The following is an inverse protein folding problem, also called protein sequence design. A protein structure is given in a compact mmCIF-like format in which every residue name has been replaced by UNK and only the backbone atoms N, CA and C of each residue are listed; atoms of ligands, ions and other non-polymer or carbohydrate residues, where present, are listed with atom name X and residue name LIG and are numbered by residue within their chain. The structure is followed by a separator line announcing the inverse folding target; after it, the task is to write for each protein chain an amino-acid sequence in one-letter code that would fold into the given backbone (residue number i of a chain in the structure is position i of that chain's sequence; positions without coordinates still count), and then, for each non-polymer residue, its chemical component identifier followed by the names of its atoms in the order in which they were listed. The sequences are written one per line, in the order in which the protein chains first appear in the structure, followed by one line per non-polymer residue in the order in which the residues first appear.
data_IF_922662055435
#
_entry.id   IF_922662055435
#
_cell.length_a   1.000
_cell.length_b   1.000
_cell.length_c   1.000
_cell.angle_alpha   90.00
_cell.angle_beta   90.00
_cell.angle_gamma   90.00
#
_symmetry.space_group_name_H-M   'P 1'
#
loop_
_entity.id
_entity.type
_entity.pdbx_description
1 polymer ?
#
# COMPACT_ATOMS: atom_id res chain seq x y z
N UNK A 1 -8.17 -2.75 37.03
CA UNK A 1 -6.94 -2.22 35.94
C UNK A 1 -7.34 -2.77 34.74
N UNK A 2 -8.14 -2.39 33.67
CA UNK A 2 -8.26 -2.98 32.38
C UNK A 2 -7.54 -2.49 31.11
N UNK A 3 -7.13 -3.79 30.83
CA UNK A 3 -6.98 -4.09 29.77
C UNK A 3 -7.57 -3.46 28.39
N UNK A 4 -7.56 -2.23 28.10
CA UNK A 4 -7.76 -1.48 26.79
C UNK A 4 -6.59 -1.06 25.96
N UNK A 5 -5.93 -2.26 25.05
CA UNK A 5 -4.89 -2.06 24.52
C UNK A 5 -4.96 -3.08 22.95
N UNK A 6 -5.78 -2.97 22.31
CA UNK A 6 -6.25 -3.93 21.32
C UNK A 6 -6.78 -2.89 19.90
N UNK A 7 -5.53 -3.30 19.36
CA UNK A 7 -6.08 -3.72 17.47
C UNK A 7 -6.21 -1.85 16.85
N UNK A 8 -4.96 -0.97 16.77
CA UNK A 8 -4.99 -0.05 15.65
C UNK A 8 -3.95 -0.96 14.60
N UNK A 9 -4.51 -1.53 13.69
CA UNK A 9 -4.73 -2.19 12.23
C UNK A 9 -4.72 -1.04 11.36
N UNK A 10 -4.00 -0.08 10.98
CA UNK A 10 -3.79 0.87 10.01
C UNK A 10 -3.07 -0.59 8.77
N UNK A 11 -3.48 -1.26 8.35
CA UNK A 11 -3.41 -1.66 7.31
C UNK A 11 -4.08 -0.75 6.37
N UNK A 12 -2.65 -0.39 5.84
CA UNK A 12 -2.89 -0.07 4.84
C UNK A 12 -3.23 -0.43 3.00
N UNK A 13 -4.87 0.07 2.96
CA UNK A 13 -5.65 -0.33 1.49
C UNK A 13 -6.92 0.19 1.41
N UNK A 14 -7.53 0.94 -0.03
CA UNK A 14 -8.56 1.42 0.21
C UNK A 14 -10.07 1.46 -0.68
N UNK A 15 -10.67 1.81 -0.87
CA UNK A 15 -11.57 2.42 -2.08
C UNK A 15 -12.64 3.82 -1.80
N UNK A 16 -12.75 4.32 -2.56
CA UNK A 16 -13.83 5.04 -2.52
C UNK A 16 -14.16 5.92 -3.96
N UNK A 17 -15.55 6.24 -4.49
CA UNK A 17 -15.62 7.43 -5.40
C UNK A 17 -15.65 8.98 -4.54
N UNK A 18 -14.17 9.27 -5.04
CA UNK A 18 -14.23 11.09 -5.42
C UNK A 18 -14.91 11.48 -6.54
N UNK A 19 -15.99 12.22 -6.95
CA UNK A 19 -16.28 12.37 -8.15
C UNK A 19 -15.41 13.82 -8.42
N UNK A 20 -14.23 13.72 -8.81
CA UNK A 20 -13.63 14.72 -9.26
C UNK A 20 -14.14 15.20 -10.99
N UNK A 21 -13.80 16.71 -10.52
CA UNK A 21 -14.20 17.60 -11.87
C UNK A 21 -13.96 16.84 -13.36
N UNK A 22 -14.74 16.52 -14.31
CA UNK A 22 -14.53 16.23 -15.85
C UNK A 22 -13.47 17.25 -16.78
N UNK A 23 -12.55 16.89 -17.16
CA UNK A 23 -11.98 17.42 -18.32
C UNK A 23 -10.49 17.44 -18.91
N UNK A 24 -9.38 16.50 -18.09
CA UNK A 24 -8.23 16.50 -18.89
C UNK A 24 -8.67 14.84 -19.43
N UNK A 25 -8.18 14.80 -20.49
CA UNK A 25 -7.37 13.63 -21.30
C UNK A 25 -6.97 12.69 -20.89
N UNK A 26 -6.86 11.93 -20.65
CA UNK A 26 -5.90 10.76 -20.21
C UNK A 26 -5.35 10.27 -21.29
N UNK A 27 -3.59 10.86 -21.11
CA UNK A 27 -2.64 10.08 -22.02
C UNK A 27 -2.72 9.00 -21.87
N UNK A 28 -2.61 7.54 -22.16
CA UNK A 28 -2.49 6.63 -22.26
C UNK A 28 -0.64 6.06 -21.97
N UNK A 29 -0.35 5.69 -20.86
CA UNK A 29 1.55 4.95 -20.90
C UNK A 29 1.71 4.36 -21.86
N UNK A 30 2.16 4.07 -22.69
CA UNK A 30 2.12 2.65 -23.56
C UNK A 30 3.04 2.00 -22.88
N UNK A 31 3.92 1.89 -21.66
CA UNK A 31 4.51 0.99 -20.53
C UNK A 31 3.17 0.24 -19.80
N UNK A 32 2.30 0.71 -19.36
CA UNK A 32 1.39 0.35 -18.36
C UNK A 32 0.25 -0.77 -19.40
N UNK A 33 -0.08 0.00 -20.60
CA UNK A 33 -1.14 -0.73 -21.63
C UNK A 33 -2.30 -0.16 -20.66
N UNK A 34 -3.00 -1.23 -20.65
CA UNK A 34 -4.67 -1.53 -19.41
C UNK A 34 -4.01 -1.41 -18.05
N UNK A 35 -4.91 -1.09 -17.21
CA UNK A 35 -4.82 -1.19 -16.26
C UNK A 35 -4.75 -2.60 -15.45
N UNK A 36 -4.23 -2.87 -14.47
CA UNK A 36 -4.49 -3.72 -13.13
C UNK A 36 -5.02 -3.40 -12.06
N UNK A 37 -5.60 -5.00 -12.09
CA UNK A 37 -6.10 -5.10 -10.39
C UNK A 37 -6.18 -6.36 -9.87
N UNK A 38 -5.42 -6.29 -8.40
CA UNK A 38 -4.93 -7.06 -7.70
C UNK A 38 -5.86 -7.38 -6.70
N UNK A 39 -6.63 -8.22 -6.58
CA UNK A 39 -7.63 -8.86 -5.84
C UNK A 39 -7.52 -10.14 -4.37
N UNK A 40 -7.06 -9.70 -3.15
CA UNK A 40 -6.67 -10.56 -2.17
C UNK A 40 -7.83 -10.55 -1.12
N UNK A 41 -7.67 -11.73 -0.67
CA UNK A 41 -7.93 -12.17 0.51
C UNK A 41 -7.35 -12.25 1.39
N UNK A 42 -7.08 -11.86 2.93
CA UNK A 42 -6.20 -11.72 4.17
C UNK A 42 -6.74 -12.26 5.03
N UNK A 43 -5.41 -13.10 5.61
CA UNK A 43 -6.31 -14.52 6.42
C UNK A 43 -5.42 -14.36 7.63
N UNK A 44 -5.98 -14.48 8.70
CA UNK A 44 -4.75 -14.71 10.25
C UNK A 44 -5.11 -16.01 10.95
N UNK A 45 -4.18 -17.01 11.16
CA UNK A 45 -4.28 -18.28 11.19
C UNK A 45 -4.98 -19.05 10.26
N UNK A 46 -4.95 -18.52 9.13
CA UNK A 46 -5.95 -19.46 8.00
C UNK A 46 -7.20 -19.11 8.09
N UNK A 47 -8.16 -18.60 8.78
CA UNK A 47 -9.37 -17.46 8.50
C UNK A 47 -8.91 -16.56 7.91
N UNK A 48 -9.80 -16.34 6.73
CA UNK A 48 -10.57 -15.38 6.13
C UNK A 48 -10.82 -13.54 7.18
N UNK A 49 -10.15 -12.82 6.55
CA UNK A 49 -11.01 -11.49 7.85
C UNK A 49 -11.41 -10.40 6.98
N UNK A 50 -10.28 -9.99 5.81
CA UNK A 50 -10.26 -8.98 5.12
C UNK A 50 -10.64 -9.52 3.43
N UNK A 51 -10.87 -8.71 2.82
CA UNK A 51 -10.75 -8.72 1.04
C UNK A 51 -9.90 -7.14 1.12
N UNK A 52 -8.84 -7.12 0.20
CA UNK A 52 -8.05 -6.11 -0.14
C UNK A 52 -7.74 -6.37 -2.00
N UNK A 53 -8.01 -5.01 -2.50
CA UNK A 53 -7.66 -4.82 -3.92
C UNK A 53 -6.37 -4.15 -3.97
N UNK A 54 -5.35 -3.94 -4.91
CA UNK A 54 -4.79 -3.18 -5.68
C UNK A 54 -4.73 -2.99 -6.66
N UNK A 55 -5.19 -1.27 -7.50
CA UNK A 55 -5.19 -1.14 -8.70
C UNK A 55 -4.32 0.13 -9.51
N UNK A 56 -3.47 -0.33 -10.05
CA UNK A 56 -2.89 0.49 -11.11
C UNK A 56 -3.52 0.91 -12.16
N UNK A 57 -3.66 1.74 -12.52
CA UNK A 57 -4.09 2.82 -14.23
C UNK A 57 -3.67 4.23 -14.45
N UNK A 58 -3.83 4.39 -15.69
CA UNK A 58 -3.36 5.68 -16.11
C UNK A 58 -3.68 6.72 -15.08
N UNK A 59 -3.31 7.92 -15.10
CA UNK A 59 -4.11 9.07 -14.44
C UNK A 59 -3.77 9.93 -15.55
N UNK A 60 -4.07 11.15 -14.48
CA UNK A 60 -4.37 12.38 -15.71
C UNK A 60 -3.07 12.88 -16.01
N UNK A 61 -2.51 13.86 -16.46
CA UNK A 61 -1.39 14.37 -17.05
C UNK A 61 -1.10 15.48 -16.20
N UNK A 62 -0.66 16.14 -15.67
CA UNK A 62 -0.34 17.37 -14.95
C UNK A 62 0.78 18.21 -14.97
N UNK A 63 0.82 19.43 -15.38
CA UNK A 63 1.82 19.83 -16.61
C UNK A 63 2.51 18.98 -17.30
N UNK A 64 1.80 18.56 -18.37
CA UNK A 64 2.30 17.59 -19.63
C UNK A 64 3.14 16.53 -18.96
N UNK A 65 3.27 15.83 -17.60
CA UNK A 65 3.88 14.34 -17.07
C UNK A 65 3.22 13.62 -17.03
N UNK A 66 3.12 12.43 -17.41
CA UNK A 66 2.19 11.34 -17.50
C UNK A 66 1.92 11.34 -15.77
N UNK A 67 0.63 10.93 -15.53
CA UNK A 67 0.79 10.09 -13.91
C UNK A 67 0.01 8.93 -13.77
N UNK A 68 0.51 7.81 -12.98
CA UNK A 68 0.20 6.72 -13.02
C UNK A 68 -1.26 6.97 -11.42
N UNK A 69 -1.78 6.17 -11.11
CA UNK A 69 -2.73 6.10 -10.09
C UNK A 69 -3.13 4.43 -9.65
N UNK A 70 -2.50 4.79 -8.15
CA UNK A 70 -2.48 3.60 -7.65
C UNK A 70 -3.46 3.24 -6.62
N UNK A 71 -4.50 2.97 -6.72
CA UNK A 71 -5.49 2.60 -5.51
C UNK A 71 -5.93 1.21 -4.55
N UNK A 72 -5.56 1.53 -3.68
CA UNK A 72 -5.92 0.34 -3.31
C UNK A 72 -6.98 -0.02 -1.80
N UNK A 73 -7.26 -1.16 -1.63
CA UNK A 73 -8.66 -0.97 -0.29
C UNK A 73 -8.47 -2.11 0.21
N UNK A 74 -8.93 -2.08 1.58
CA UNK A 74 -9.02 -3.00 2.69
C UNK A 74 -10.83 -3.17 3.64
N UNK A 75 -11.64 -3.73 3.41
CA UNK A 75 -12.77 -4.29 4.06
C UNK A 75 -12.95 -4.88 4.39
N UNK A 76 -13.33 -5.07 5.55
CA UNK A 76 -13.69 -6.41 6.48
C UNK A 76 -14.62 -6.98 5.82
N UNK A 77 -14.80 -8.17 6.27
CA UNK A 77 -15.62 -9.31 5.72
C UNK A 77 -17.22 -8.97 6.88
N UNK A 78 -18.07 -8.93 6.13
CA UNK A 78 -19.54 -8.69 6.71
C UNK A 78 -19.96 -8.87 8.04
N UNK A 79 -19.53 -10.73 7.90
CA UNK A 79 -20.13 -11.23 9.19
C UNK A 79 -18.78 -11.18 10.10
N UNK A 80 -17.65 -10.20 10.30
CA UNK A 80 -17.47 -9.62 11.48
C UNK A 80 -17.55 -8.39 11.89
N UNK A 81 -18.37 -7.37 11.14
CA UNK A 81 -18.50 -6.44 11.19
C UNK A 81 -19.26 -5.86 12.74
N UNK A 82 -19.55 -6.98 13.78
CA UNK A 82 -20.14 -6.32 15.52
C UNK A 82 -18.76 -6.42 16.07
N UNK A 83 -17.47 -7.37 15.95
CA UNK A 83 -16.29 -7.43 16.17
C UNK A 83 -15.35 -6.51 16.04
N UNK A 84 -14.96 -5.89 14.15
CA UNK A 84 -14.68 -5.08 13.70
C UNK A 84 -15.12 -4.41 12.63
N UNK A 85 -15.22 -3.13 12.49
CA UNK A 85 -15.88 -3.06 10.50
C UNK A 85 -13.97 -2.19 10.22
N UNK A 86 -13.93 -2.47 9.05
CA UNK A 86 -12.72 -1.55 8.20
C UNK A 86 -13.52 -1.23 6.47
N UNK A 87 -13.45 0.16 6.61
CA UNK A 87 -13.07 0.11 4.88
C UNK A 87 -12.16 1.32 4.74
N UNK A 88 -10.90 0.77 4.78
CA UNK A 88 -9.97 1.78 4.42
C UNK A 88 -9.56 1.51 3.49
N UNK A 89 -9.35 3.32 2.58
CA UNK A 89 -9.04 3.59 1.15
C UNK A 89 -7.63 4.42 1.34
N UNK A 90 -6.86 4.17 -0.17
CA UNK A 90 -6.06 4.91 0.08
C UNK A 90 -5.59 5.30 -1.63
N UNK A 91 -5.02 6.39 -2.23
CA UNK A 91 -4.85 6.40 -3.78
C UNK A 91 -3.24 7.48 -3.81
N UNK A 92 -2.51 6.83 -4.20
CA UNK A 92 -0.96 7.17 -4.62
C UNK A 92 -1.45 7.83 -5.96
N UNK A 93 -0.70 8.73 -5.99
CA UNK A 93 -0.85 9.63 -7.36
C UNK A 93 1.13 9.90 -7.57
N UNK A 94 1.36 9.09 -8.62
CA UNK A 94 3.05 8.83 -8.95
C UNK A 94 2.90 9.41 -10.70
N UNK A 95 4.65 9.70 -10.37
CA UNK A 95 5.29 10.07 -11.92
C UNK A 95 5.30 8.73 -12.87
N UNK A 96 4.81 8.88 -13.89
CA UNK A 96 4.77 7.52 -14.53
C UNK A 96 6.57 7.16 -14.76
N UNK A 97 7.45 8.33 -14.90
CA UNK A 97 8.88 8.14 -15.49
C UNK A 97 9.33 6.88 -13.95
N UNK A 98 9.34 7.61 -12.58
CA UNK A 98 10.37 7.12 -12.01
C UNK A 98 9.11 6.24 -10.46
N UNK A 99 8.39 6.70 -10.33
CA UNK A 99 6.91 5.91 -9.71
C UNK A 99 7.05 6.56 -8.14
N UNK A 100 7.89 8.01 -8.46
CA UNK A 100 7.73 9.19 -7.27
C UNK A 100 6.35 9.11 -6.80
N UNK A 101 6.24 9.52 -5.45
CA UNK A 101 4.76 10.02 -5.13
C UNK A 101 4.68 11.74 -5.32
N UNK A 102 3.54 12.30 -5.93
CA UNK A 102 3.50 13.46 -5.97
C UNK A 102 2.77 13.53 -4.97
N UNK A 103 1.24 12.90 -5.08
CA UNK A 103 0.11 12.91 -3.77
C UNK A 103 -0.15 11.76 -3.26
N UNK A 104 -0.13 11.67 -1.54
CA UNK A 104 -0.92 10.19 -1.11
C UNK A 104 -2.06 10.81 -0.22
N UNK A 105 -3.50 10.29 -0.76
CA UNK A 105 -4.40 10.00 0.40
C UNK A 105 -4.68 8.82 0.98
N UNK A 106 -5.11 9.27 2.24
CA UNK A 106 -5.62 8.35 3.16
C UNK A 106 -6.69 8.16 3.71
N UNK A 107 -7.77 7.33 3.58
CA UNK A 107 -9.08 7.25 3.75
C UNK A 107 -9.33 6.59 5.52
N UNK A 108 -9.16 6.60 5.93
CA UNK A 108 -9.58 5.70 7.46
C UNK A 108 -10.89 6.07 8.00
N UNK A 109 -11.66 4.67 7.82
CA UNK A 109 -12.67 4.41 8.83
C UNK A 109 -13.04 3.15 9.24
N UNK A 110 -12.68 3.00 10.29
CA UNK A 110 -12.40 2.04 11.09
C UNK A 110 -13.45 2.08 12.53
N UNK A 111 -13.75 0.88 13.27
CA UNK A 111 -14.97 0.67 14.70
C UNK A 111 -14.54 -0.68 14.95
N UNK A 112 -14.96 -0.96 15.68
CA UNK A 112 -15.23 -2.22 16.71
C UNK A 112 -15.30 -2.19 17.87
N UNK A 113 -15.34 -3.57 18.58
CA UNK A 113 -14.60 -3.68 19.26
C UNK A 113 -13.02 -4.28 19.92
N UNK A 114 -12.70 -4.72 18.27
CA UNK A 114 -11.04 -5.23 18.45
C UNK A 114 -10.30 -4.33 18.03
N UNK A 115 -11.06 -3.25 17.52
CA UNK A 115 -10.31 -1.97 16.59
C UNK A 115 -10.19 -0.56 17.08
N UNK A 116 -9.36 0.05 17.13
CA UNK A 116 -9.62 1.53 17.79
C UNK A 116 -10.65 2.23 16.43
N UNK A 117 -11.75 2.61 16.86
CA UNK A 117 -11.91 3.83 16.36
C UNK A 117 -11.41 5.02 15.36
N UNK A 118 -11.23 4.84 14.28
CA UNK A 118 -10.75 6.05 13.67
C UNK A 118 -11.36 6.00 12.20
N UNK A 119 -11.99 7.49 12.08
CA UNK A 119 -12.06 8.01 11.12
C UNK A 119 -11.47 9.17 10.69
N UNK A 120 -10.66 9.38 9.87
CA UNK A 120 -10.00 10.76 9.16
C UNK A 120 -9.69 10.61 7.90
N UNK A 121 -9.77 11.70 7.14
CA UNK A 121 -8.88 12.15 5.55
C UNK A 121 -7.78 12.55 6.11
N UNK A 122 -6.73 12.20 5.40
CA UNK A 122 -5.19 12.58 5.16
C UNK A 122 -4.67 13.07 4.21
N UNK A 123 -4.07 14.30 3.75
CA UNK A 123 -3.78 14.02 2.45
C UNK A 123 -1.88 14.34 2.63
N UNK A 124 -1.08 13.68 1.72
CA UNK A 124 0.46 13.75 2.11
C UNK A 124 0.67 14.00 0.19
N UNK A 125 1.32 15.31 0.33
CA UNK A 125 2.23 16.06 -0.68
C UNK A 125 3.55 16.43 -1.03
N UNK A 126 3.42 15.79 -1.92
CA UNK A 126 5.55 15.89 -1.89
C UNK A 126 6.21 16.69 -2.42
N UNK A 127 7.04 17.65 -1.94
CA UNK A 127 7.57 19.02 -2.73
C UNK A 127 8.82 18.37 -2.46
N UNK A 128 9.07 17.93 -3.80
CA UNK A 128 10.87 17.48 -4.18
C UNK A 128 11.58 18.55 -4.20
N UNK A 129 11.48 19.35 -4.88
CA UNK A 129 11.70 20.96 -5.27
C UNK A 129 12.04 21.54 -3.92
N UNK A 130 11.37 21.69 -3.20
CA UNK A 130 10.97 22.42 -1.99
C UNK A 130 12.09 21.18 -0.84
N UNK A 131 12.27 20.05 -0.87
CA UNK A 131 12.59 19.15 0.12
C UNK A 131 11.74 18.96 1.12
N UNK A 132 10.06 19.05 1.00
CA UNK A 132 9.43 18.66 2.12
C UNK A 132 7.99 17.90 1.82
N UNK A 133 7.47 17.35 2.72
CA UNK A 133 6.35 16.88 2.72
C UNK A 133 5.38 17.69 3.40
N UNK A 134 3.96 17.85 2.88
CA UNK A 134 3.18 18.67 3.67
C UNK A 134 2.04 17.44 3.98
N UNK A 135 1.30 17.14 5.02
CA UNK A 135 0.45 16.20 5.62
C UNK A 135 -0.52 17.20 6.08
N UNK A 136 -1.41 17.03 5.73
CA UNK A 136 -3.07 17.60 6.21
C UNK A 136 -4.10 16.50 6.50
N UNK A 137 -4.59 17.29 7.30
CA UNK A 137 -5.90 16.53 8.20
C UNK A 137 -7.01 17.25 8.43
N UNK A 138 -7.69 16.94 6.95
CA UNK A 138 -9.25 17.96 6.74
C UNK A 138 -9.96 18.38 7.99
N UNK A 139 -10.55 16.95 8.77
CA UNK A 139 -11.29 17.35 9.82
C UNK A 139 -10.74 17.84 10.74
N UNK A 140 -9.62 18.24 11.22
CA UNK A 140 -8.82 18.63 12.15
C UNK A 140 -8.22 19.71 11.85
N UNK A 141 -8.44 20.42 10.56
CA UNK A 141 -7.58 21.43 10.05
C UNK A 141 -6.04 21.61 10.41
N UNK A 142 -5.22 20.27 10.69
CA UNK A 142 -3.79 20.31 10.85
C UNK A 142 -3.54 20.22 9.66
N UNK A 143 -1.99 20.65 9.76
CA UNK A 143 -1.47 20.67 8.90
C UNK A 143 0.29 20.82 9.34
N UNK A 144 0.95 19.51 8.60
CA UNK A 144 2.31 19.68 9.62
C UNK A 144 3.06 19.52 8.11
N UNK A 145 4.03 19.97 8.25
CA UNK A 145 5.68 19.74 6.81
C UNK A 145 6.75 19.42 7.59
N UNK A 146 6.80 18.05 7.09
CA UNK A 146 8.40 17.12 7.45
C UNK A 146 9.15 17.27 6.39
N UNK A 147 10.62 17.41 6.73
CA UNK A 147 11.90 17.57 5.68
C UNK A 147 11.69 16.24 4.80
N UNK A 148 11.62 16.15 3.74
CA UNK A 148 12.00 15.24 2.30
C UNK A 148 13.76 14.65 2.31
N UNK A 149 13.56 13.76 2.46
CA UNK A 149 15.19 12.53 1.92
C UNK A 149 15.03 12.11 0.64
N UNK A 150 15.71 12.55 0.19
CA UNK A 150 15.34 12.25 -1.61
C UNK A 150 15.76 10.62 -1.52
N UNK A 151 14.52 10.63 -2.85
CA UNK A 151 13.72 8.83 -2.70
C UNK A 151 12.70 8.49 -1.93
N UNK A 152 12.04 9.59 -1.21
CA UNK A 152 11.03 8.93 -0.08
C UNK A 152 10.09 8.50 -0.74
N UNK A 153 9.02 7.42 -0.58
CA UNK A 153 8.09 7.23 -1.17
C UNK A 153 6.98 7.19 -0.43
N UNK A 154 5.78 6.70 -0.56
CA UNK A 154 4.53 6.24 -0.09
C UNK A 154 4.39 4.86 -0.26
N UNK A 155 3.43 4.31 1.00
CA UNK A 155 3.90 2.71 0.53
C UNK A 155 3.03 1.82 -0.73
N UNK A 156 2.28 2.89 -1.45
CA UNK A 156 1.80 2.03 -2.21
C UNK A 156 2.30 2.96 -4.07
N UNK A 157 3.43 3.99 -3.79
CA UNK A 157 4.59 4.47 -4.68
C UNK A 157 5.39 3.61 -4.66
N UNK A 158 5.61 3.07 -3.33
CA UNK A 158 6.80 2.08 -3.57
C UNK A 158 6.68 0.73 -4.13
N UNK A 159 5.40 0.54 -3.63
CA UNK A 159 4.57 -0.64 -4.90
C UNK A 159 4.66 -1.02 -6.17
N UNK A 160 4.68 0.55 -6.59
CA UNK A 160 4.06 0.60 -7.91
C UNK A 160 5.55 0.50 -8.47
N UNK A 161 6.72 1.00 -7.76
CA UNK A 161 8.24 1.22 -8.59
C UNK A 161 8.26 -0.29 -8.71
N UNK A 162 8.37 -1.09 -7.38
CA UNK A 162 8.74 -2.80 -7.31
C UNK A 162 7.98 -3.22 -8.51
N UNK A 163 7.07 -2.83 -9.20
CA UNK A 163 6.21 -3.99 -10.06
C UNK A 163 6.09 -3.23 -11.37
N UNK A 164 6.24 -1.85 -11.24
CA UNK A 164 6.50 -1.02 -12.46
C UNK A 164 8.01 -0.93 -13.62
N UNK A 165 9.29 -0.87 -12.77
CA UNK A 165 10.12 -0.38 -12.56
C UNK A 165 11.39 -0.72 -12.51
N UNK A 166 11.39 -1.53 -11.41
CA UNK A 166 12.48 -2.40 -10.53
C UNK A 166 12.46 -3.61 -11.31
N UNK A 167 13.43 -4.33 -11.62
CA UNK A 167 13.74 -5.83 -11.85
C UNK A 167 14.49 -5.88 -10.35
N UNK A 168 13.73 -7.43 -9.58
CA UNK A 168 13.96 -7.98 -8.46
C UNK A 168 15.26 -8.97 -8.45
N UNK A 169 16.21 -9.21 -8.35
CA UNK A 169 17.07 -9.90 -8.38
C UNK A 169 17.71 -10.67 -7.06
N UNK A 170 17.70 -11.80 -7.03
CA UNK A 170 17.82 -12.41 -5.37
C UNK A 170 19.30 -11.63 -5.26
N UNK A 171 19.14 -11.60 -3.85
CA UNK A 171 19.84 -11.25 -3.20
C UNK A 171 20.72 -9.78 -3.12
N UNK A 172 19.95 -9.27 -3.70
CA UNK A 172 19.74 -7.62 -3.69
C UNK A 172 19.28 -7.06 -2.00
N UNK A 173 20.50 -5.91 -1.97
CA UNK A 173 20.10 -5.35 -0.50
C UNK A 173 19.48 -3.69 -1.24
N UNK A 174 17.93 -3.36 -1.19
CA UNK A 174 17.86 -1.85 -1.30
C UNK A 174 17.55 -0.94 -0.49
N UNK A 175 17.78 -0.01 -0.47
CA UNK A 175 17.34 1.25 0.48
C UNK A 175 16.19 2.07 0.07
N UNK A 176 15.40 2.27 0.71
CA UNK A 176 14.49 3.41 0.51
C UNK A 176 14.05 3.76 1.47
N UNK A 177 13.42 5.01 1.55
CA UNK A 177 12.79 6.11 2.79
C UNK A 177 11.06 5.73 2.16
N UNK A 178 10.10 5.31 3.72
CA UNK A 178 8.87 5.44 3.55
C UNK A 178 8.25 6.37 4.28
N UNK A 179 7.38 6.96 4.00
CA UNK A 179 6.66 8.13 4.74
C UNK A 179 4.84 7.57 4.47
N UNK A 180 4.83 7.27 6.08
CA UNK A 180 3.35 6.85 5.64
C UNK A 180 2.14 7.99 6.39
N UNK A 181 2.62 8.95 6.45
CA UNK A 181 1.64 9.96 7.05
C UNK A 181 2.22 10.19 8.48
N UNK A 182 2.83 9.87 9.09
CA UNK A 182 3.32 9.82 10.76
C UNK A 182 5.15 10.11 10.63
N UNK A 183 5.48 9.34 10.55
CA UNK A 183 6.74 9.34 10.31
C UNK A 183 7.86 8.76 8.94
N UNK A 184 8.64 8.85 8.77
CA UNK A 184 9.93 8.50 7.61
C UNK A 184 10.60 7.01 8.12
N UNK A 185 10.65 6.58 7.34
CA UNK A 185 11.10 5.18 8.03
C UNK A 185 12.55 4.96 7.07
N UNK A 186 13.61 4.64 7.11
CA UNK A 186 14.56 4.06 6.04
C UNK A 186 14.33 2.29 6.38
N UNK A 187 14.39 1.74 5.37
CA UNK A 187 13.91 0.60 4.95
C UNK A 187 14.98 0.19 4.42
N UNK A 188 15.42 -1.03 4.55
CA UNK A 188 16.55 -1.79 3.98
C UNK A 188 15.51 -3.37 3.36
N UNK A 189 15.56 -3.80 2.25
CA UNK A 189 14.40 -4.72 1.64
C UNK A 189 15.72 -5.67 1.23
N UNK A 190 15.71 -6.90 1.61
CA UNK A 190 16.53 -8.35 1.39
C UNK A 190 15.66 -8.81 0.38
N UNK A 191 15.82 -9.27 -0.67
CA UNK A 191 15.47 -10.04 -1.57
C UNK A 191 15.91 -11.36 -1.52
N UNK A 192 15.57 -12.45 -2.22
CA UNK A 192 15.57 -13.68 -1.92
C UNK A 192 14.65 -14.84 -3.20
N UNK A 193 15.21 -16.12 -3.02
CA UNK A 193 14.57 -16.52 -4.20
C UNK A 193 13.69 -17.80 -2.80
N UNK A 194 12.56 -18.02 -3.51
CA UNK A 194 11.62 -19.00 -2.42
C UNK A 194 10.55 -20.08 -3.72
N UNK A 195 9.60 -20.91 -2.85
CA UNK A 195 8.19 -21.33 -3.80
C UNK A 195 7.28 -20.50 -2.55
N UNK A 196 6.35 -19.85 -3.71
CA UNK A 196 5.14 -19.63 -2.35
C UNK A 196 3.72 -20.80 -3.34
N UNK A 197 2.90 -20.77 -2.33
CA UNK A 197 1.30 -21.71 -2.74
C UNK A 197 0.88 -20.65 -3.06
N UNK A 198 0.02 -20.59 -4.29
CA UNK A 198 -0.58 -19.47 -4.93
C UNK A 198 -1.96 -19.91 -5.31
N UNK A 199 -3.02 -19.45 -5.02
CA UNK A 199 -4.36 -20.33 -5.55
C UNK A 199 -4.74 -20.26 -6.70
N UNK A 200 -3.96 -19.05 -7.33
CA UNK A 200 -4.12 -19.14 -8.72
C UNK A 200 -3.05 -19.96 -9.29
N UNK A 201 -2.02 -20.39 -9.22
CA UNK A 201 -0.77 -20.16 -9.81
C UNK A 201 0.17 -22.16 -9.53
N UNK A 202 -0.97 -22.60 -8.46
CA UNK A 202 -0.46 -23.72 -7.75
C UNK A 202 0.79 -23.47 -7.23
N UNK A 203 1.73 -24.14 -6.71
CA UNK A 203 2.95 -23.93 -6.63
C UNK A 203 3.99 -23.33 -7.61
N UNK A 204 4.45 -22.08 -7.22
CA UNK A 204 5.23 -21.35 -8.61
C UNK A 204 6.44 -21.07 -7.40
N UNK A 205 7.65 -20.50 -8.55
CA UNK A 205 9.11 -19.86 -8.12
C UNK A 205 8.63 -18.61 -7.77
N UNK A 206 9.52 -17.85 -6.98
CA UNK A 206 9.15 -16.53 -6.59
C UNK A 206 10.14 -15.96 -6.17
N UNK A 207 10.21 -14.31 -6.47
CA UNK A 207 11.23 -13.25 -5.38
C UNK A 207 10.54 -13.13 -4.55
N UNK A 208 10.82 -12.74 -3.16
CA UNK A 208 10.85 -12.38 -2.02
C UNK A 208 11.16 -10.74 -1.75
N UNK A 209 10.85 -9.99 -1.45
CA UNK A 209 10.98 -8.75 -0.91
C UNK A 209 10.99 -8.54 0.42
N UNK A 210 11.70 -9.05 1.44
CA UNK A 210 11.20 -8.72 3.17
C UNK A 210 12.38 -7.52 3.45
N UNK A 211 11.23 -6.69 4.29
CA UNK A 211 11.66 -5.89 5.35
C UNK A 211 11.43 -5.78 6.34
N UNK A 212 12.62 -6.00 7.45
CA UNK A 212 12.01 -5.26 8.87
C UNK A 212 11.34 -3.88 9.23
N UNK A 213 10.54 -3.40 9.94
CA UNK A 213 10.36 -2.42 10.42
C UNK A 213 9.09 -2.10 11.50
N UNK A 214 9.52 -0.87 11.96
CA UNK A 214 8.10 -0.68 12.82
C UNK A 214 7.00 -0.25 12.66
N UNK A 215 5.87 -0.70 13.14
CA UNK A 215 4.58 -0.22 12.68
C UNK A 215 4.05 0.81 13.80
N UNK A 216 3.67 2.16 13.19
CA UNK A 216 3.64 2.95 14.43
C UNK A 216 1.85 2.46 14.74
N UNK A 217 1.02 2.43 14.18
CA UNK A 217 0.40 1.61 14.67
C UNK A 217 0.02 0.56 15.86
N UNK A 218 1.19 -0.14 16.05
CA UNK A 218 1.25 -0.64 17.10
C UNK A 218 2.28 -0.02 18.11
N UNK A 219 2.78 1.22 17.96
CA UNK A 219 3.23 2.18 19.10
C UNK A 219 4.77 1.68 18.08
N UNK A 220 5.13 1.72 17.36
CA UNK A 220 6.44 1.49 17.18
C UNK A 220 7.03 -0.22 17.11
N UNK A 221 6.23 -0.83 17.43
CA UNK A 221 6.80 -2.38 17.89
C UNK A 221 7.43 -2.90 16.41
N UNK A 222 8.66 -3.72 16.63
CA UNK A 222 9.51 -4.36 15.47
C UNK A 222 8.04 -5.64 14.63
N UNK A 223 8.25 -5.47 13.40
CA UNK A 223 7.37 -6.47 12.39
C UNK A 223 8.52 -6.20 11.26
N UNK A 224 7.49 -7.24 10.27
CA UNK A 224 8.16 -7.41 8.81
C UNK A 224 7.18 -7.42 7.92
N UNK A 225 7.58 -7.27 6.85
CA UNK A 225 6.64 -6.86 5.58
C UNK A 225 7.62 -7.86 4.69
N UNK A 226 6.93 -8.77 3.72
CA UNK A 226 7.39 -9.77 2.66
C UNK A 226 6.12 -9.58 1.76
N UNK A 227 7.05 -9.46 0.63
CA UNK A 227 6.11 -9.40 -0.79
C UNK A 227 6.52 -10.43 -1.71
N UNK A 228 6.00 -11.17 -2.19
CA UNK A 228 6.06 -12.15 -2.74
C UNK A 228 5.95 -12.01 -4.53
N UNK A 229 6.98 -12.00 -5.49
CA UNK A 229 6.76 -11.68 -6.50
C UNK A 229 6.59 -13.20 -7.25
N UNK A 230 5.87 -13.30 -8.15
CA UNK A 230 6.33 -14.31 -9.46
C UNK A 230 7.59 -14.10 -10.08
N UNK A 231 8.11 -15.18 -10.20
CA UNK A 231 9.68 -15.12 -10.84
C UNK A 231 9.77 -15.12 -12.54
N UNK A 232 8.47 -15.23 -12.97
CA UNK A 232 8.58 -14.96 -14.18
C UNK A 232 8.32 -13.36 -14.83
N UNK A 233 8.52 -12.78 -15.83
CA UNK A 233 8.23 -11.57 -16.47
C UNK A 233 7.33 -10.76 -16.21
N UNK A 234 6.66 -11.22 -15.68
CA UNK A 234 4.97 -10.91 -15.38
C UNK A 234 5.15 -10.09 -13.88
N UNK A 235 5.89 -10.40 -12.99
CA UNK A 235 5.92 -10.22 -11.59
C UNK A 235 5.27 -9.99 -10.58
N UNK A 236 3.94 -11.36 -10.84
CA UNK A 236 2.80 -11.02 -10.21
C UNK A 236 3.05 -10.78 -8.79
N UNK A 237 2.46 -9.80 -7.86
CA UNK A 237 2.73 -9.58 -6.14
C UNK A 237 1.42 -11.04 -5.96
N UNK A 238 1.97 -12.29 -5.50
CA UNK A 238 1.20 -13.58 -5.50
C UNK A 238 0.65 -13.58 -4.06
N UNK A 239 1.50 -13.20 -2.89
CA UNK A 239 1.18 -12.77 -1.72
C UNK A 239 2.14 -11.69 -0.55
N UNK A 240 1.65 -10.76 0.10
CA UNK A 240 1.74 -10.09 1.09
C UNK A 240 1.21 -10.44 2.39
N UNK A 241 2.68 -10.56 3.05
CA UNK A 241 2.90 -10.70 4.51
C UNK A 241 2.97 -9.96 5.71
N UNK A 242 2.22 -9.73 6.43
CA UNK A 242 2.48 -8.80 7.58
C UNK A 242 2.99 -9.79 9.12
N UNK A 243 4.35 -9.76 9.30
CA UNK A 243 4.67 -9.98 10.67
C UNK A 243 4.45 -8.99 11.67
N UNK A 244 3.12 -9.25 12.63
CA UNK A 244 2.67 -7.96 13.37
C UNK A 244 2.98 -8.18 14.67
N UNK A 245 3.03 -7.72 15.73
CA UNK A 245 2.94 -7.84 17.12
C UNK A 245 1.81 -8.85 17.48
N UNK A 246 0.94 -9.07 17.01
CA UNK A 246 -0.72 -9.28 17.26
C UNK A 246 -0.54 -10.54 16.29
N UNK A 247 0.60 -10.73 15.90
CA UNK A 247 0.57 -12.45 14.95
C UNK A 247 0.61 -11.98 13.12
N UNK A 248 0.63 -12.72 12.55
CA UNK A 248 1.18 -12.71 11.08
C UNK A 248 -0.39 -12.79 10.12
N UNK A 249 -0.27 -11.81 9.32
CA UNK A 249 -1.86 -11.70 8.31
C UNK A 249 -1.05 -12.27 7.15
N UNK A 250 -1.87 -12.53 6.04
CA UNK A 250 -0.96 -12.99 4.64
C UNK A 250 -2.24 -12.64 3.66
N UNK A 251 -2.40 -11.47 3.09
CA UNK A 251 -3.10 -11.28 1.72
C UNK A 251 -2.69 -12.09 0.35
N UNK A 252 -3.49 -13.26 0.53
CA UNK A 252 -3.27 -14.35 -0.66
C UNK A 252 -3.67 -13.55 -1.68
N UNK A 253 -3.56 -13.57 -3.41
CA UNK A 253 -4.06 -12.84 -4.29
C UNK A 253 -5.38 -14.11 -4.83
N UNK A 254 -6.23 -13.85 -4.74
CA UNK A 254 -7.22 -14.25 -5.29
C UNK A 254 -7.52 -14.33 -6.96
N UNK A 255 -7.06 -13.30 -7.54
CA UNK A 255 -7.61 -13.12 -8.95
C UNK A 255 -6.74 -11.66 -9.43
N UNK A 256 -6.49 -11.80 -10.35
CA UNK A 256 -5.72 -10.55 -11.15
C UNK A 256 -6.65 -9.87 -12.63
N UNK A 257 -7.28 -8.91 -12.64
CA UNK A 257 -7.55 -8.72 -13.70
C UNK A 257 -7.36 -6.94 -14.68
N UNK A 258 -7.93 -7.00 -15.83
CA UNK A 258 -7.29 -5.99 -16.75
C UNK A 258 -8.29 -4.72 -16.54
N UNK A 259 -8.24 -3.96 -16.15
CA UNK A 259 -9.43 -2.62 -16.24
C UNK A 259 -9.28 -1.64 -17.21
#
# INVERSE_FOLDING_TARGET
MGIKTFLSISIILLLGSVAYPNGEKQIPDPKLGQGKVFLYTAKKFGVPILKASIKIENGSSEQGRPLYQIRASVNSLDYYGFLFRMNNRFLSTVEAETCSPVRYVKEIDQDGLLVQRKNYLQTLTFDFPNKKVIAEKAEKKERQEFPLLSETYDPLSMFAKWYLKEEIHPGQNIRMSIFDGIKIRQMVFYSRKGRVKSKMYGEVEAVCLESSTSFSSFEDKEGKIRIWYTADGEKTPILIELELPIGNIHFELESMERS
#
